data_IF_464835312317
#
_entry.id   IF_464835312317
#
_cell.length_a   1.000
_cell.length_b   1.000
_cell.length_c   1.000
_cell.angle_alpha   90.00
_cell.angle_beta   90.00
_cell.angle_gamma   90.00
#
_symmetry.space_group_name_H-M   'P 1'
#
loop_
_entity.id
_entity.type
_entity.pdbx_description
1 polymer ?
#
# COMPACT_ATOMS: atom_id res chain seq x y z
N UNK A 1 2.64 -11.78 -11.95
CA UNK A 1 1.11 -12.72 -11.21
C UNK A 1 1.82 -14.15 -10.54
N UNK A 2 2.85 -14.72 -11.71
CA UNK A 2 2.82 -16.19 -11.51
C UNK A 2 3.42 -16.02 -9.61
N UNK A 3 4.61 -15.00 -9.12
CA UNK A 3 4.80 -14.68 -7.92
C UNK A 3 3.52 -15.12 -6.88
N UNK A 4 2.80 -14.65 -7.15
CA UNK A 4 1.22 -14.20 -6.61
C UNK A 4 0.43 -15.58 -6.04
N UNK A 5 0.36 -16.20 -6.93
CA UNK A 5 0.22 -17.15 -7.68
C UNK A 5 0.56 -18.35 -6.57
N UNK A 6 1.58 -18.54 -6.44
CA UNK A 6 2.53 -19.05 -5.79
C UNK A 6 2.49 -18.64 -4.16
N UNK A 7 1.86 -17.68 -3.60
CA UNK A 7 2.56 -17.10 -2.81
C UNK A 7 0.81 -16.99 -2.12
N UNK A 8 -0.30 -16.61 -2.87
CA UNK A 8 -1.33 -17.24 -2.04
C UNK A 8 -2.05 -18.33 -3.00
N UNK A 9 -2.35 -19.16 -2.45
CA UNK A 9 -2.62 -20.38 -3.31
C UNK A 9 -4.64 -20.19 -3.16
N UNK A 10 -5.47 -21.04 -4.02
CA UNK A 10 -6.58 -21.46 -3.81
C UNK A 10 -7.10 -21.68 -2.68
N UNK A 11 -6.74 -22.71 -2.16
CA UNK A 11 -7.02 -22.77 -0.30
C UNK A 11 -6.74 -21.62 0.56
N UNK A 12 -5.72 -20.88 0.48
CA UNK A 12 -6.04 -19.70 1.01
C UNK A 12 -6.95 -18.62 0.91
N UNK A 13 -7.14 -18.68 -0.42
CA UNK A 13 -8.39 -17.28 -0.99
C UNK A 13 -9.52 -17.99 -0.43
N UNK A 14 -10.08 -19.30 -0.49
CA UNK A 14 -11.22 -19.86 -0.19
C UNK A 14 -11.21 -19.85 1.63
N UNK A 15 -10.45 -20.08 2.19
CA UNK A 15 -10.08 -19.97 3.96
C UNK A 15 -10.53 -18.21 3.56
N UNK A 16 -10.32 -17.16 2.94
CA UNK A 16 -10.26 -15.98 3.21
C UNK A 16 -11.81 -15.40 2.81
N UNK A 17 -12.16 -16.18 1.73
CA UNK A 17 -13.72 -16.22 1.44
C UNK A 17 -14.62 -16.64 2.45
N UNK A 18 -14.31 -17.61 2.97
CA UNK A 18 -15.13 -17.77 4.03
C UNK A 18 -14.98 -17.58 5.52
N UNK A 19 -14.03 -16.60 6.14
CA UNK A 19 -13.82 -15.65 7.17
C UNK A 19 -14.82 -14.80 7.26
N UNK A 20 -15.43 -14.43 8.20
CA UNK A 20 -15.66 -13.17 9.03
C UNK A 20 -15.05 -12.10 8.23
N UNK A 21 -14.04 -11.58 7.83
CA UNK A 21 -12.45 -10.55 8.18
C UNK A 21 -12.85 -10.26 6.12
N UNK A 22 -12.95 -8.95 6.34
CA UNK A 22 -13.25 -8.30 4.71
C UNK A 22 -11.65 -8.34 4.16
N UNK A 23 -11.07 -8.75 3.47
CA UNK A 23 -9.80 -8.51 2.71
C UNK A 23 -10.21 -7.63 1.46
N UNK A 24 -9.24 -6.58 1.90
CA UNK A 24 -9.68 -5.63 0.49
C UNK A 24 -8.23 -5.63 -0.27
N UNK A 25 -8.26 -4.87 -1.84
CA UNK A 25 -7.19 -4.84 -2.62
C UNK A 25 -7.60 -3.64 -3.26
N UNK A 26 -7.14 -2.16 -3.01
CA UNK A 26 -6.76 -0.99 -3.70
C UNK A 26 -6.13 -0.89 -4.77
N UNK A 27 -7.02 -0.61 -6.07
CA UNK A 27 -6.20 -0.38 -7.45
C UNK A 27 -7.19 1.16 -7.87
N UNK A 28 -6.12 1.29 -8.67
CA UNK A 28 -5.94 3.10 -9.35
C UNK A 28 -6.75 2.82 -10.43
N UNK A 29 -7.99 2.64 -10.44
CA UNK A 29 -8.32 2.72 -12.23
C UNK A 29 -8.22 3.94 -13.35
N UNK A 30 -6.99 4.22 -13.63
CA UNK A 30 -6.58 5.21 -14.76
C UNK A 30 -7.31 5.95 -15.87
N UNK A 31 -8.33 4.91 -15.94
CA UNK A 31 -9.58 5.22 -17.12
C UNK A 31 -10.65 6.07 -16.86
N UNK A 32 -10.79 6.16 -15.16
CA UNK A 32 -12.15 6.99 -14.87
C UNK A 32 -10.82 7.78 -14.07
N UNK A 33 -9.83 7.61 -13.83
CA UNK A 33 -9.40 8.49 -12.35
C UNK A 33 -9.95 8.30 -10.73
N UNK A 34 -10.38 7.33 -10.64
CA UNK A 34 -10.57 7.00 -9.37
C UNK A 34 -9.36 5.62 -8.63
N UNK A 35 -9.75 5.55 -7.45
CA UNK A 35 -9.33 4.19 -6.68
C UNK A 35 -10.65 3.87 -6.77
N UNK A 36 -10.46 2.56 -6.44
CA UNK A 36 -11.73 1.29 -6.07
C UNK A 36 -10.62 0.07 -5.84
N UNK A 37 -12.13 -0.23 -4.68
CA UNK A 37 -11.65 -1.16 -3.85
C UNK A 37 -12.23 -2.33 -3.99
N UNK A 38 -11.09 -3.45 -4.12
CA UNK A 38 -11.55 -5.04 -4.74
C UNK A 38 -11.68 -6.00 -3.27
N UNK A 39 -12.87 -6.58 -3.01
CA UNK A 39 -13.02 -7.42 -2.17
C UNK A 39 -12.45 -8.68 -2.26
N UNK A 40 -12.14 -9.59 -1.64
CA UNK A 40 -12.23 -10.96 -1.78
C UNK A 40 -13.58 -11.55 -1.99
N UNK A 41 -14.70 -11.14 -1.09
CA UNK A 41 -15.66 -11.93 -0.92
C UNK A 41 -16.83 -12.04 -2.20
N UNK A 42 -16.55 -10.63 -3.67
CA UNK A 42 -16.99 -10.37 -4.56
C UNK A 42 -16.54 -10.74 -5.80
N UNK A 43 -15.05 -11.36 -5.57
CA UNK A 43 -14.19 -11.92 -6.99
C UNK A 43 -14.21 -13.71 -6.85
N UNK A 44 -14.22 -14.04 -8.06
CA UNK A 44 -13.53 -15.30 -8.18
C UNK A 44 -11.96 -15.42 -7.75
N UNK A 45 -11.54 -16.83 -7.83
CA UNK A 45 -9.72 -16.85 -7.25
C UNK A 45 -8.90 -16.31 -8.77
N UNK A 46 -9.01 -16.21 -9.69
CA UNK A 46 -8.30 -16.06 -10.59
C UNK A 46 -8.63 -14.41 -11.13
N UNK A 47 -9.50 -14.03 -10.54
CA UNK A 47 -10.30 -12.35 -10.58
C UNK A 47 -9.22 -11.50 -9.48
N UNK A 48 -9.25 -12.13 -8.69
CA UNK A 48 -8.51 -11.16 -7.64
C UNK A 48 -7.46 -11.23 -7.60
N UNK A 49 -6.62 -12.80 -8.25
CA UNK A 49 -5.23 -12.58 -8.25
C UNK A 49 -4.66 -11.49 -9.54
N UNK A 50 -5.82 -11.11 -10.22
CA UNK A 50 -5.72 -10.16 -11.58
C UNK A 50 -5.51 -9.05 -10.63
N UNK A 51 -6.74 -8.51 -9.40
CA UNK A 51 -6.66 -7.21 -8.74
C UNK A 51 -5.30 -7.21 -8.13
N UNK A 52 -4.76 -8.00 -7.00
CA UNK A 52 -3.56 -8.15 -6.80
C UNK A 52 -2.67 -8.03 -7.51
N UNK A 53 -2.19 -8.35 -8.77
CA UNK A 53 -1.01 -7.94 -9.63
C UNK A 53 -1.35 -6.55 -10.05
N UNK A 54 -2.68 -6.22 -10.59
CA UNK A 54 -2.71 -5.03 -10.70
C UNK A 54 -2.39 -3.31 -9.40
N UNK A 55 -3.00 -3.99 -8.05
CA UNK A 55 -1.93 -3.15 -7.16
C UNK A 55 -0.92 -3.16 -6.67
N UNK A 56 -0.12 -4.09 -6.88
CA UNK A 56 1.09 -3.92 -7.05
C UNK A 56 2.43 -3.51 -8.91
N UNK A 57 1.33 -3.03 -9.45
CA UNK A 57 1.39 -2.53 -10.88
C UNK A 57 2.33 -1.06 -10.98
N UNK A 58 3.56 -0.93 -10.32
CA UNK A 58 3.98 0.40 -10.22
C UNK A 58 4.89 1.21 -11.31
N UNK A 59 3.63 1.95 -12.14
CA UNK A 59 4.20 2.36 -13.38
C UNK A 59 4.65 3.39 -13.47
N UNK A 60 6.01 3.84 -14.23
CA UNK A 60 5.89 3.58 -15.48
C UNK A 60 6.91 2.10 -15.40
N UNK A 61 7.62 1.58 -14.69
CA UNK A 61 8.26 0.62 -14.29
C UNK A 61 7.91 -0.70 -14.49
N UNK A 62 6.64 -0.85 -14.36
CA UNK A 62 5.24 -2.02 -14.49
C UNK A 62 4.14 -1.90 -15.62
N UNK A 63 3.82 -2.72 -16.05
CA UNK A 63 2.94 -2.42 -17.47
C UNK A 63 1.22 -2.27 -16.28
N UNK A 64 0.31 -1.42 -17.47
CA UNK A 64 -0.74 -1.26 -16.86
C UNK A 64 -1.05 -2.33 -16.99
N UNK A 65 -2.16 -3.12 -15.91
CA UNK A 65 -3.14 -4.60 -16.27
C UNK A 65 -4.30 -3.84 -16.63
N UNK A 66 -5.10 -4.60 -18.02
CA UNK A 66 -5.76 -4.25 -18.42
C UNK A 66 -6.69 -5.26 -18.55
N UNK A 67 -7.80 -4.71 -17.74
CA UNK A 67 -9.24 -5.38 -17.59
C UNK A 67 -10.50 -5.27 -17.70
N UNK A 68 -11.22 -5.81 -18.45
CA UNK A 68 -12.92 -5.60 -18.73
C UNK A 68 -12.69 -3.88 -19.24
N UNK A 69 -11.94 -4.03 -20.66
CA UNK A 69 -11.44 -2.96 -21.38
C UNK A 69 -11.26 -1.39 -20.75
N UNK A 70 -10.76 -1.64 -19.48
CA UNK A 70 -10.01 -0.70 -18.49
C UNK A 70 -8.50 -1.04 -18.08
N UNK A 71 -7.72 0.17 -18.07
CA UNK A 71 -6.50 -0.19 -17.58
C UNK A 71 -6.36 0.66 -15.96
N UNK A 72 -5.73 -0.50 -15.28
CA UNK A 72 -5.42 -0.39 -13.80
C UNK A 72 -3.91 -0.28 -13.63
N UNK A 73 -3.61 0.47 -12.31
CA UNK A 73 -2.41 0.14 -11.87
C UNK A 73 -2.36 0.03 -10.07
N UNK A 74 -1.24 0.72 -9.67
CA UNK A 74 -1.10 0.68 -8.27
C UNK A 74 -2.34 1.57 -7.59
N UNK A 75 -3.06 1.10 -6.04
CA UNK A 75 -4.12 2.20 -5.49
C UNK A 75 -3.35 2.92 -4.63
N UNK A 76 -2.11 2.77 -4.78
CA UNK A 76 -1.33 3.67 -4.23
C UNK A 76 -0.52 5.34 -5.02
N UNK A 77 -1.32 5.83 -6.10
CA UNK A 77 -1.71 6.27 -6.90
C UNK A 77 -2.43 7.46 -6.31
N UNK A 78 -3.24 6.59 -6.00
CA UNK A 78 -4.41 8.04 -5.68
C UNK A 78 -5.07 7.63 -3.95
N UNK A 79 -4.52 6.80 -3.56
CA UNK A 79 -4.67 6.15 -1.79
C UNK A 79 -3.72 5.51 -1.56
N UNK A 80 -2.73 6.07 -0.56
CA UNK A 80 -2.09 5.57 -0.12
C UNK A 80 -2.04 4.16 0.81
N UNK A 81 -3.14 5.25 2.07
CA UNK A 81 -3.41 4.25 3.16
C UNK A 81 -4.76 4.45 3.10
N UNK A 82 -5.93 3.02 2.73
CA UNK A 82 -6.96 3.35 2.81
C UNK A 82 -7.64 3.56 4.23
N UNK A 83 -7.54 4.45 4.99
CA UNK A 83 -8.12 4.69 6.08
C UNK A 83 -9.59 4.91 5.93
N UNK A 84 -10.05 5.99 5.39
CA UNK A 84 -11.74 6.29 5.10
C UNK A 84 -12.09 5.18 4.19
N UNK A 85 -11.52 4.08 3.85
CA UNK A 85 -12.57 2.80 3.55
C UNK A 85 -12.83 1.95 4.53
N UNK A 86 -11.76 1.99 5.60
CA UNK A 86 -11.51 1.33 6.72
C UNK A 86 -13.03 1.55 7.65
N UNK A 87 -13.39 2.74 8.00
CA UNK A 87 -14.12 3.94 8.82
C UNK A 87 -15.48 3.31 8.08
N UNK A 88 -15.69 4.04 6.93
CA UNK A 88 -16.97 3.19 6.10
C UNK A 88 -17.42 1.92 5.98
N UNK A 89 -16.41 0.78 6.76
CA UNK A 89 -16.72 -0.40 6.69
C UNK A 89 -17.02 -0.81 8.15
N UNK A 90 -17.35 0.24 8.95
CA UNK A 90 -17.28 0.20 10.60
C UNK A 90 -16.13 0.22 11.27
N UNK A 91 -15.22 0.16 10.84
CA UNK A 91 -13.94 0.15 11.81
C UNK A 91 -13.47 1.27 13.02
N UNK A 92 -13.74 0.84 14.04
CA UNK A 92 -13.59 1.59 14.95
C UNK A 92 -12.45 1.80 15.57
N UNK A 93 -11.39 0.63 15.55
CA UNK A 93 -10.00 0.98 15.73
C UNK A 93 -8.88 0.39 14.59
N UNK A 94 -8.05 1.34 14.32
CA UNK A 94 -7.22 1.01 13.14
C UNK A 94 -5.95 1.27 13.40
N UNK A 95 -5.10 0.35 12.92
CA UNK A 95 -3.83 0.21 13.24
C UNK A 95 -3.25 0.14 11.36
N UNK A 96 -2.43 1.43 11.35
CA UNK A 96 -2.07 1.67 9.91
C UNK A 96 -0.55 1.40 10.12
N UNK A 97 0.18 0.71 9.41
CA UNK A 97 1.55 0.18 9.00
C UNK A 97 2.09 0.99 7.88
N UNK A 98 2.87 2.07 8.61
CA UNK A 98 3.57 3.02 7.12
C UNK A 98 4.84 2.66 6.71
N UNK A 99 4.88 2.01 5.82
CA UNK A 99 6.13 1.83 5.28
C UNK A 99 7.14 2.76 4.97
N UNK A 100 7.57 4.06 5.84
CA UNK A 100 8.28 5.25 5.59
C UNK A 100 8.52 5.58 6.92
N UNK A 101 9.22 6.36 7.29
CA UNK A 101 9.91 6.83 8.67
C UNK A 101 8.92 8.30 8.75
N UNK A 102 8.52 8.20 9.90
CA UNK A 102 8.11 9.61 10.38
C UNK A 102 8.38 11.16 10.03
N UNK A 103 9.81 10.95 10.28
CA UNK A 103 11.07 12.03 9.76
C UNK A 103 12.07 10.87 8.30
N UNK A 104 11.69 11.55 7.43
CA UNK A 104 12.83 11.68 6.25
C UNK A 104 13.80 12.84 6.45
N UNK A 105 15.21 11.95 6.15
CA UNK A 105 16.58 12.95 6.51
C UNK A 105 16.33 14.47 5.36
N UNK A 106 16.50 14.91 5.81
CA UNK A 106 16.29 16.35 4.61
C UNK A 106 17.90 16.30 3.93
N UNK A 107 17.37 15.01 2.49
CA UNK A 107 18.32 15.27 1.33
C UNK A 107 17.88 15.91 0.19
N UNK A 108 18.99 16.84 0.19
CA UNK A 108 19.00 17.73 -1.70
C UNK A 108 18.90 16.64 -2.69
N UNK A 109 17.78 17.07 -2.78
CA UNK A 109 17.69 15.85 -4.77
C UNK A 109 18.31 16.19 -5.53
N UNK A 110 19.05 15.78 -6.25
CA UNK A 110 19.59 16.25 -7.43
C UNK A 110 19.23 15.79 -8.51
N UNK A 111 18.69 16.33 -9.31
CA UNK A 111 18.12 16.03 -10.99
C UNK A 111 19.16 15.81 -11.73
N UNK A 112 19.13 14.94 -13.11
CA UNK A 112 20.02 14.45 -13.80
C UNK A 112 19.55 15.15 -15.11
N UNK A 113 18.30 14.65 -15.95
CA UNK A 113 17.98 14.92 -16.94
C UNK A 113 16.51 14.71 -16.59
N UNK A 114 15.61 15.45 -17.83
CA UNK A 114 14.20 14.97 -17.52
C UNK A 114 13.10 13.90 -17.16
N UNK A 115 13.79 12.92 -17.54
CA UNK A 115 12.98 11.54 -17.02
C UNK A 115 13.48 11.27 -15.95
N UNK A 116 14.28 11.55 -15.47
CA UNK A 116 15.06 11.84 -13.78
C UNK A 116 13.66 12.37 -12.86
N UNK A 117 13.78 13.91 -13.87
CA UNK A 117 13.13 14.82 -13.02
C UNK A 117 11.64 14.34 -12.55
N UNK A 118 11.13 13.64 -13.89
CA UNK A 118 9.48 12.76 -14.21
C UNK A 118 9.55 12.01 -13.10
N UNK A 119 10.44 11.01 -12.63
CA UNK A 119 10.17 10.12 -11.56
C UNK A 119 10.41 10.96 -10.62
N UNK A 120 11.51 11.51 -10.07
CA UNK A 120 10.88 12.32 -8.65
C UNK A 120 10.47 13.09 -8.14
N UNK A 121 9.02 13.85 -9.09
CA UNK A 121 7.98 14.23 -9.04
C UNK A 121 7.16 13.26 -8.73
N UNK A 122 6.82 11.97 -9.53
CA UNK A 122 5.93 10.92 -9.37
C UNK A 122 6.14 10.84 -7.89
N UNK A 123 7.52 10.20 -7.38
CA UNK A 123 7.77 9.67 -5.74
C UNK A 123 7.28 10.74 -4.83
N UNK A 124 7.52 12.00 -5.42
CA UNK A 124 7.49 12.97 -4.50
C UNK A 124 5.79 13.36 -4.10
N UNK A 125 5.09 13.19 -5.48
CA UNK A 125 3.81 12.69 -5.24
C UNK A 125 3.06 11.98 -4.67
N UNK A 126 3.69 10.95 -4.28
CA UNK A 126 3.10 9.41 -3.77
C UNK A 126 3.61 9.98 -2.43
N UNK A 127 4.69 10.57 -2.07
CA UNK A 127 5.14 11.20 -0.22
C UNK A 127 3.83 11.71 -0.38
N UNK A 128 3.69 12.78 -0.61
CA UNK A 128 2.54 14.01 -0.02
C UNK A 128 0.73 13.66 -0.06
N UNK A 129 0.82 12.43 -1.06
CA UNK A 129 -0.39 11.46 -1.00
C UNK A 129 -0.80 10.93 0.33
N UNK A 130 0.57 9.60 0.74
CA UNK A 130 0.93 9.36 2.31
C UNK A 130 0.98 9.99 3.19
N UNK A 131 1.39 11.49 2.93
CA UNK A 131 1.28 12.43 4.58
C UNK A 131 -0.45 12.74 4.62
N UNK A 132 -1.12 13.29 3.24
CA UNK A 132 -2.20 13.50 3.34
C UNK A 132 -3.54 12.52 3.85
N UNK A 133 -2.89 11.24 3.68
CA UNK A 133 -3.40 10.01 4.44
C UNK A 133 -3.64 10.44 5.70
N UNK A 134 -2.42 10.00 5.95
CA UNK A 134 -2.15 10.19 7.71
C UNK A 134 -2.55 11.63 8.46
N UNK A 135 -2.21 12.66 7.96
CA UNK A 135 -3.24 13.85 8.32
C UNK A 135 -5.01 12.97 8.65
N UNK A 136 -5.21 12.53 7.45
CA UNK A 136 -6.43 12.41 7.30
C UNK A 136 -7.01 11.62 8.75
N UNK A 137 -6.29 10.35 9.17
CA UNK A 137 -6.66 9.43 10.05
C UNK A 137 -6.08 9.83 11.30
N UNK A 138 -5.40 11.25 11.57
CA UNK A 138 -5.13 11.60 12.35
C UNK A 138 -6.41 12.43 13.17
N UNK A 139 -7.26 13.15 11.90
CA UNK A 139 -8.18 14.29 11.98
C UNK A 139 -9.21 13.21 12.31
N UNK A 140 -9.54 12.38 11.74
CA UNK A 140 -10.84 11.40 12.09
C UNK A 140 -10.47 10.86 13.11
N UNK A 141 -9.36 10.51 14.23
CA UNK A 141 -9.25 10.32 15.70
C UNK A 141 -10.00 11.59 16.58
N UNK A 142 -9.42 12.94 15.67
CA UNK A 142 -9.93 13.89 16.29
C UNK A 142 -11.51 14.19 16.64
N UNK A 143 -11.60 14.11 15.81
CA UNK A 143 -13.25 14.93 15.09
C UNK A 143 -14.40 13.66 15.28
N UNK A 144 -13.70 12.18 14.88
CA UNK A 144 -14.76 11.10 15.07
C UNK A 144 -14.55 10.82 16.36
N UNK A 145 -15.38 10.58 17.51
CA UNK A 145 -14.65 9.89 18.65
C UNK A 145 -14.58 8.39 19.03
N UNK A 146 -15.98 8.15 17.97
CA UNK A 146 -16.03 6.49 17.59
C UNK A 146 -15.19 5.40 16.89
N UNK A 147 -14.12 6.52 16.42
CA UNK A 147 -12.66 6.00 15.69
C UNK A 147 -11.31 6.22 16.45
N UNK A 148 -10.55 5.50 16.34
CA UNK A 148 -8.95 5.91 16.85
C UNK A 148 -7.75 4.95 16.00
N UNK A 149 -7.45 5.97 15.38
CA UNK A 149 -6.41 5.57 14.47
C UNK A 149 -4.67 5.40 14.95
N UNK A 150 -4.47 4.07 15.27
CA UNK A 150 -2.71 4.32 15.56
C UNK A 150 -1.94 3.79 14.39
N UNK A 151 -0.73 4.60 14.55
CA UNK A 151 0.22 4.86 13.72
C UNK A 151 1.32 4.16 13.80
N UNK A 152 2.12 2.66 12.92
CA UNK A 152 3.11 2.92 12.87
C UNK A 152 4.35 2.67 11.88
N UNK A 153 4.97 3.57 12.06
CA UNK A 153 6.53 3.40 11.19
C UNK A 153 7.13 2.85 11.63
N UNK A 154 7.93 3.21 9.88
CA UNK A 154 9.10 2.35 10.36
C UNK A 154 10.35 3.40 10.89
N UNK A 155 11.38 2.58 12.08
CA UNK A 155 11.94 3.44 12.72
C UNK A 155 13.23 4.45 11.66
N UNK A 156 13.34 4.13 10.59
CA UNK A 156 14.25 5.07 9.41
C UNK A 156 14.02 4.32 8.34
N UNK A 157 14.11 4.97 7.43
CA UNK A 157 14.46 4.20 5.94
C UNK A 157 15.33 3.58 5.61
N UNK A 158 14.93 2.40 5.29
CA UNK A 158 15.52 1.09 4.70
C UNK A 158 16.28 1.39 3.46
N UNK A 159 15.56 1.90 2.58
CA UNK A 159 16.08 1.45 1.54
C UNK A 159 15.96 3.28 1.09
N UNK A 160 16.60 4.00 -0.30
CA UNK A 160 16.75 5.00 -1.23
C UNK A 160 15.98 4.26 -2.70
N UNK A 161 15.99 2.96 -2.90
CA UNK A 161 16.09 2.41 -3.90
C UNK A 161 14.44 1.56 -4.23
N UNK A 162 13.84 1.69 -4.48
CA UNK A 162 12.52 0.42 -4.27
C UNK A 162 12.49 -0.39 -4.75
N UNK A 163 13.40 -0.86 -5.61
CA UNK A 163 13.90 -1.88 -6.70
C UNK A 163 15.15 -2.86 -6.13
N UNK A 164 15.41 -2.50 -5.37
CA UNK A 164 17.07 -3.30 -4.77
C UNK A 164 16.18 -4.38 -3.89
N UNK A 165 16.30 -5.04 -4.44
CA UNK A 165 16.22 -7.27 -4.09
C UNK A 165 17.64 -7.67 -3.60
N UNK A 166 18.09 -7.28 -2.45
CA UNK A 166 19.12 -8.44 -1.66
C UNK A 166 18.12 -9.18 -1.07
N UNK A 167 18.70 -10.86 -0.84
CA UNK A 167 18.12 -11.52 0.04
C UNK A 167 18.58 -11.41 1.67
N UNK A 168 19.78 -10.90 1.96
CA UNK A 168 20.67 -11.00 3.20
C UNK A 168 19.69 -9.93 4.14
N UNK A 169 20.41 -8.60 3.01
CA UNK A 169 19.42 -7.49 3.33
C UNK A 169 18.23 -7.28 3.70
N UNK A 170 17.33 -8.42 2.86
CA UNK A 170 16.17 -8.42 3.08
C UNK A 170 15.13 -8.97 4.43
N UNK A 171 16.38 -9.99 4.88
CA UNK A 171 16.17 -10.87 6.19
C UNK A 171 16.58 -10.17 7.51
N UNK A 172 17.61 -9.20 6.93
CA UNK A 172 18.09 -8.63 7.98
C UNK A 172 16.99 -7.42 8.52
N UNK A 173 16.51 -6.60 7.43
CA UNK A 173 15.22 -5.88 7.77
C UNK A 173 14.39 -6.49 8.39
N UNK A 174 13.81 -7.75 7.69
CA UNK A 174 13.06 -8.38 8.78
C UNK A 174 12.95 -8.75 10.12
N UNK A 175 14.58 -8.66 10.55
CA UNK A 175 14.68 -9.03 11.49
C UNK A 175 14.41 -7.80 12.49
N UNK A 176 15.18 -6.61 11.66
CA UNK A 176 15.33 -5.36 12.64
C UNK A 176 14.02 -4.67 12.47
N UNK A 177 12.63 -5.54 11.99
CA UNK A 177 11.26 -4.88 11.90
C UNK A 177 10.77 -5.70 13.21
N UNK A 178 10.79 -6.66 13.08
CA UNK A 178 10.47 -7.97 14.24
C UNK A 178 10.70 -7.31 15.46
N UNK A 179 12.15 -6.90 15.65
CA UNK A 179 12.62 -6.63 16.85
C UNK A 179 11.69 -5.42 17.44
N UNK A 180 11.81 -4.22 16.36
CA UNK A 180 11.80 -2.92 16.54
C UNK A 180 9.71 -3.00 16.92
N UNK A 181 8.88 -3.98 16.54
CA UNK A 181 7.80 -3.43 16.48
C UNK A 181 7.04 -4.20 17.52
N UNK A 182 8.27 -5.89 18.45
CA UNK A 182 7.93 -6.13 19.81
C UNK A 182 8.64 -4.84 20.53
N UNK A 183 9.52 -4.24 20.39
CA UNK A 183 9.71 -2.58 21.79
C UNK A 183 8.58 -1.83 21.55
N UNK A 184 7.71 -2.31 20.82
CA UNK A 184 6.31 -1.25 20.82
C UNK A 184 5.49 -1.69 21.47
N UNK A 185 5.18 -3.00 21.46
CA UNK A 185 4.47 -3.75 22.76
C UNK A 185 4.60 -3.70 24.07
N UNK A 186 3.74 -2.60 24.57
CA UNK A 186 3.64 -2.46 25.56
C UNK A 186 2.46 -2.43 26.70
#
# INVERSE_FOLDING_TARGET
>A
RDTIEKSFTKEDFDLVKKSPKKVITAVSHISRTVVEHKYVKDCEYQDYLDWMWASCSFVPFMSLVEKNGYSYADGGFGNYLPIEEAIDLGATEIDVIVLNPKRSPKKTIQVSNAFDLLIKMMLFTQKQIAYNDVLIGHLESIYNKDVKVNFMFTPYLLTEHSFYFDKNQMSQWWQEGYDYAKSLDR
#
